data_IF_870745376942
#
_entry.id   IF_870745376942
#
_cell.length_a   1.000
_cell.length_b   1.000
_cell.length_c   1.000
_cell.angle_alpha   90.00
_cell.angle_beta   90.00
_cell.angle_gamma   90.00
#
_symmetry.space_group_name_H-M   'P 1'
#
loop_
_entity.id
_entity.type
_entity.pdbx_description
1 polymer ?
#
# COMPACT_ATOMS: atom_id res chain seq x y z
N UNK A 1 49.54 6.28 -21.92
CA UNK A 1 49.19 6.73 -21.70
C UNK A 1 47.49 7.23 -22.49
N UNK A 2 46.13 6.87 -21.47
CA UNK A 2 44.87 7.21 -22.47
C UNK A 2 44.83 8.39 -22.65
N UNK A 3 44.38 9.17 -23.59
CA UNK A 3 43.69 10.50 -22.91
C UNK A 3 42.61 10.73 -22.24
N UNK A 4 43.30 12.05 -21.56
CA UNK A 4 42.46 12.82 -20.67
C UNK A 4 40.43 12.80 -21.05
N UNK A 5 40.02 13.16 -22.23
CA UNK A 5 38.99 13.22 -22.55
C UNK A 5 38.35 11.68 -22.44
N UNK A 6 38.96 10.17 -22.76
CA UNK A 6 38.50 9.21 -22.38
C UNK A 6 38.01 8.69 -20.76
N UNK A 7 39.16 9.15 -19.95
CA UNK A 7 39.00 9.00 -18.87
C UNK A 7 37.75 9.63 -18.15
N UNK A 8 37.27 11.15 -18.90
CA UNK A 8 36.20 11.84 -18.12
C UNK A 8 34.64 11.22 -19.00
N UNK A 9 34.82 10.25 -20.09
CA UNK A 9 33.67 9.77 -20.68
C UNK A 9 33.25 8.28 -19.26
N UNK A 10 34.65 7.53 -19.21
CA UNK A 10 34.44 6.76 -18.20
C UNK A 10 33.60 7.04 -16.84
N UNK A 11 33.98 8.30 -16.43
CA UNK A 11 33.81 9.01 -15.30
C UNK A 11 32.13 9.29 -15.43
N UNK A 12 32.04 10.00 -16.38
CA UNK A 12 30.74 9.91 -16.54
C UNK A 12 29.60 8.74 -16.49
N UNK A 13 30.05 7.97 -16.94
CA UNK A 13 29.53 6.49 -16.96
C UNK A 13 29.38 5.73 -15.52
N UNK A 14 30.61 5.71 -14.66
CA UNK A 14 30.28 5.53 -13.53
C UNK A 14 29.70 5.98 -12.76
N UNK A 15 29.47 7.98 -12.96
CA UNK A 15 28.64 8.23 -11.58
C UNK A 15 27.34 8.75 -12.03
N UNK A 16 27.06 8.04 -13.25
CA UNK A 16 25.47 8.14 -13.35
C UNK A 16 24.26 7.35 -13.13
N UNK A 17 24.86 5.85 -12.62
CA UNK A 17 24.51 4.61 -11.88
C UNK A 17 23.75 5.04 -10.50
N UNK A 18 24.56 5.83 -9.74
CA UNK A 18 24.53 6.01 -8.63
C UNK A 18 22.71 7.17 -8.41
N UNK A 19 22.84 7.44 -9.31
CA UNK A 19 21.99 9.07 -9.72
C UNK A 19 20.41 8.08 -10.16
N UNK A 20 20.20 6.87 -10.48
CA UNK A 20 19.41 6.32 -10.45
C UNK A 20 19.05 5.55 -9.61
N UNK A 21 19.41 5.36 -8.69
CA UNK A 21 18.80 4.61 -6.86
C UNK A 21 18.29 5.70 -6.83
N UNK A 22 17.61 6.77 -6.87
CA UNK A 22 16.21 7.26 -6.60
C UNK A 22 15.35 6.76 -5.88
N UNK A 23 15.30 5.19 -6.58
CA UNK A 23 14.20 4.49 -5.88
C UNK A 23 14.40 3.79 -4.34
N UNK A 24 14.92 4.64 -3.57
CA UNK A 24 13.92 4.10 -2.23
C UNK A 24 12.99 4.39 -2.05
N UNK A 25 11.74 4.11 -3.19
CA UNK A 25 10.53 3.67 -3.06
C UNK A 25 10.72 2.37 -1.79
N UNK A 26 10.26 2.55 -1.07
CA UNK A 26 9.36 1.58 -0.28
C UNK A 26 8.69 0.59 -1.31
N UNK A 27 8.49 -0.04 -2.03
CA UNK A 27 7.93 -1.08 -2.74
C UNK A 27 7.46 -1.94 -1.27
N UNK A 28 6.21 -1.27 -1.11
CA UNK A 28 5.13 -2.11 -0.30
C UNK A 28 4.91 -3.37 -1.54
N UNK A 29 5.25 -3.94 -1.98
CA UNK A 29 4.32 -5.06 -3.15
C UNK A 29 3.09 -5.38 -2.06
N UNK A 30 2.23 -4.36 -2.36
CA UNK A 30 0.60 -4.53 -2.26
C UNK A 30 0.24 -4.77 -2.91
N UNK A 31 -0.16 -6.35 -2.83
CA UNK A 31 -1.14 -7.13 -3.50
C UNK A 31 -2.11 -6.67 -3.99
N UNK A 32 -2.61 -6.68 -4.91
CA UNK A 32 -3.83 -5.56 -5.77
C UNK A 32 -5.08 -6.24 -5.24
N UNK A 33 -4.72 -6.05 -3.82
CA UNK A 33 -6.49 -6.12 -3.42
C UNK A 33 -6.41 -5.08 -2.60
N UNK A 34 -7.16 -4.30 -2.71
CA UNK A 34 -7.97 -3.01 -2.65
C UNK A 34 -7.77 -3.46 -1.08
N UNK A 35 -7.03 -3.30 0.02
CA UNK A 35 -7.48 -2.92 1.19
C UNK A 35 -8.21 -1.82 1.63
N UNK A 36 -9.26 -2.38 2.79
CA UNK A 36 -9.57 -0.91 2.71
C UNK A 36 -9.01 0.22 3.99
N UNK A 37 -9.31 1.64 3.08
CA UNK A 37 -8.44 2.42 3.65
C UNK A 37 -9.18 2.67 5.06
N UNK A 38 -8.46 2.51 6.37
CA UNK A 38 -8.88 2.41 7.40
C UNK A 38 -8.28 3.61 8.15
N UNK A 39 -7.12 4.72 7.84
CA UNK A 39 -7.00 6.05 8.42
C UNK A 39 -7.58 6.68 8.79
N UNK A 40 -8.92 7.10 7.69
CA UNK A 40 -9.94 8.10 8.34
C UNK A 40 -11.38 7.96 9.51
N UNK A 41 -10.87 6.46 10.14
CA UNK A 41 -11.35 5.76 11.42
C UNK A 41 -10.72 5.75 11.89
N UNK A 42 -9.30 5.79 12.29
CA UNK A 42 -9.00 5.30 13.49
C UNK A 42 -9.59 6.20 14.87
N UNK A 43 -10.08 7.04 14.70
CA UNK A 43 -10.40 7.88 15.80
C UNK A 43 -12.24 8.56 15.59
N UNK A 44 -13.02 7.17 14.53
CA UNK A 44 -14.19 7.37 14.52
C UNK A 44 -14.95 6.89 15.95
N UNK A 45 -15.50 7.41 16.83
CA UNK A 45 -16.62 6.90 17.88
C UNK A 45 -17.90 6.22 17.29
N UNK A 46 -18.16 7.16 16.03
CA UNK A 46 -19.50 6.27 15.67
C UNK A 46 -19.59 6.43 13.86
N UNK A 47 -19.98 5.58 13.74
CA UNK A 47 -20.12 5.46 11.88
C UNK A 47 -21.77 5.20 11.64
N UNK A 48 -21.31 6.03 9.96
CA UNK A 48 -23.13 6.30 9.84
C UNK A 48 -23.33 4.96 9.35
N UNK A 49 -24.48 4.74 9.17
CA UNK A 49 -25.64 3.10 8.72
C UNK A 49 -25.48 2.97 7.42
N UNK A 50 -24.27 3.24 6.75
CA UNK A 50 -24.15 3.28 4.94
C UNK A 50 -24.09 1.40 4.92
N UNK A 51 -24.95 1.02 4.08
CA UNK A 51 -25.05 -0.20 3.71
C UNK A 51 -23.73 -0.82 2.35
N UNK A 52 -22.60 -0.54 3.03
CA UNK A 52 -21.43 -1.44 2.02
C UNK A 52 -20.28 -2.23 2.75
N UNK A 53 -20.85 -3.54 1.98
CA UNK A 53 -20.54 -4.63 3.09
C UNK A 53 -19.36 -5.09 2.67
N UNK A 54 -18.69 -5.39 3.71
CA UNK A 54 -16.91 -6.02 3.81
C UNK A 54 -16.73 -7.58 4.25
N UNK A 55 -16.23 -8.60 4.05
CA UNK A 55 -15.52 -9.54 4.68
C UNK A 55 -14.50 -9.67 5.12
N UNK A 56 -14.62 -9.51 6.12
CA UNK A 56 -13.12 -10.09 6.98
C UNK A 56 -12.41 -11.51 6.76
N UNK A 57 -11.22 -11.08 7.06
CA UNK A 57 -10.66 -12.31 7.14
C UNK A 57 -11.06 -13.72 8.38
N UNK A 58 -11.63 -12.95 9.17
CA UNK A 58 -12.05 -13.81 10.22
C UNK A 58 -13.95 -14.21 9.98
N UNK A 59 -14.24 -14.14 8.66
CA UNK A 59 -15.39 -14.87 8.24
C UNK A 59 -16.63 -13.74 8.40
N UNK A 60 -16.69 -12.69 9.25
CA UNK A 60 -17.74 -11.54 9.44
C UNK A 60 -17.80 -10.84 8.11
N UNK A 61 -19.00 -10.50 8.19
CA UNK A 61 -19.61 -9.22 7.61
C UNK A 61 -19.46 -7.99 7.91
N UNK A 62 -18.80 -7.48 7.45
CA UNK A 62 -18.53 -5.85 8.58
C UNK A 62 -20.35 -4.91 7.23
N UNK A 63 -20.72 -4.22 8.06
CA UNK A 63 -22.00 -2.98 7.24
C UNK A 63 -20.79 -2.55 6.62
N UNK A 64 -19.86 -1.20 7.06
CA UNK A 64 -19.33 -0.59 5.97
C UNK A 64 -17.53 -0.45 6.66
N UNK A 65 -16.97 0.10 5.72
CA UNK A 65 -15.92 0.44 6.21
C UNK A 65 -15.01 1.30 7.44
N UNK A 66 -16.27 2.00 7.72
CA UNK A 66 -16.26 2.12 9.11
C UNK A 66 -15.71 1.08 10.36
N UNK A 67 -17.26 0.52 10.01
CA UNK A 67 -17.11 -0.82 11.03
C UNK A 67 -16.16 -1.43 11.12
N UNK A 68 -15.72 -1.90 9.98
CA UNK A 68 -14.68 -2.54 9.87
C UNK A 68 -13.25 -2.10 10.47
N UNK A 69 -12.83 -0.86 9.75
CA UNK A 69 -11.78 -0.19 10.59
C UNK A 69 -11.42 0.31 11.87
N UNK A 70 -13.36 0.32 12.59
CA UNK A 70 -13.10 0.06 14.10
C UNK A 70 -12.13 -0.86 14.82
N UNK A 71 -11.64 -2.00 13.94
CA UNK A 71 -11.52 -3.36 14.43
C UNK A 71 -9.85 -3.04 14.18
N UNK A 72 -9.02 -3.25 15.06
CA UNK A 72 -7.61 -3.21 15.07
C UNK A 72 -7.05 -4.40 14.36
N UNK A 73 -7.31 -5.68 14.49
CA UNK A 73 -6.97 -7.28 13.98
C UNK A 73 -7.63 -7.64 12.59
N UNK A 74 -8.13 -6.70 12.35
CA UNK A 74 -8.70 -7.69 10.87
C UNK A 74 -8.50 -7.10 9.61
N UNK A 75 -7.80 -8.36 8.84
CA UNK A 75 -7.39 -8.41 7.40
C UNK A 75 -8.59 -8.05 6.77
N UNK A 76 -8.44 -7.89 5.61
CA UNK A 76 -9.74 -7.49 4.64
C UNK A 76 -9.64 -9.07 3.84
N UNK A 77 -10.58 -9.68 3.37
CA UNK A 77 -11.00 -10.75 2.66
C UNK A 77 -11.12 -10.15 1.06
N UNK A 78 -12.34 -9.97 1.11
CA UNK A 78 -13.42 -9.02 -0.32
C UNK A 78 -14.40 -8.21 0.25
N UNK A 79 -14.58 -7.32 -0.79
CA UNK A 79 -16.34 -6.95 -0.93
C UNK A 79 -17.44 -7.45 -0.81
N UNK A 80 -18.24 -7.22 0.04
CA UNK A 80 -19.59 -8.03 -0.30
C UNK A 80 -19.76 -8.55 1.25
N UNK A 81 -20.50 -9.17 1.60
CA UNK A 81 -20.95 -9.98 2.57
C UNK A 81 -20.05 -11.77 2.60
N UNK A 82 -19.58 -12.06 3.68
CA UNK A 82 -18.75 -13.35 3.86
C UNK A 82 -19.85 -14.88 3.33
N UNK A 83 -20.39 -15.32 2.46
CA UNK A 83 -21.08 -16.10 1.90
C UNK A 83 -20.01 -17.21 2.17
N UNK A 84 -20.45 -18.97 2.79
CA UNK A 84 -19.39 -19.57 2.76
C UNK A 84 -18.58 -19.84 1.70
#
# INVERSE_FOLDING_TARGET
>A
MFPIWVKSLFILNLVLPPYFVAETVVAHPGNTIPQPYCEPYRNVTDCLDTLNPICGDDGKSYDNQCYFCTETLKSYKHLGICTE
#
